data_IF_343384030409
#
_entry.id   IF_343384030409
#
_cell.length_a   1.000
_cell.length_b   1.000
_cell.length_c   1.000
_cell.angle_alpha   90.00
_cell.angle_beta   90.00
_cell.angle_gamma   90.00
#
_symmetry.space_group_name_H-M   'P 1'
#
loop_
_entity.id
_entity.type
_entity.pdbx_description
1 polymer ?
#
# COMPACT_ATOMS: atom_id res chain seq x y z
N UNK A 1 23.71 0.71 -10.63
CA UNK A 1 22.84 1.46 -9.19
C UNK A 1 21.46 0.68 -9.24
N UNK A 2 21.18 0.24 -7.90
CA UNK A 2 19.60 -0.87 -7.90
C UNK A 2 18.75 0.12 -7.79
N UNK A 3 17.67 0.68 -9.51
CA UNK A 3 16.69 1.29 -9.41
C UNK A 3 15.59 1.31 -7.90
N UNK A 4 15.08 2.31 -7.02
CA UNK A 4 14.30 1.89 -5.79
C UNK A 4 12.72 1.93 -6.74
N UNK A 5 11.89 1.25 -6.60
CA UNK A 5 10.23 0.75 -6.55
C UNK A 5 9.50 2.33 -6.46
N UNK A 6 8.84 2.60 -7.67
CA UNK A 6 8.38 3.41 -7.72
C UNK A 6 6.69 2.81 -8.27
N UNK A 7 5.65 3.78 -7.92
CA UNK A 7 3.89 3.53 -8.23
C UNK A 7 3.72 5.03 -9.01
N UNK A 8 2.71 4.53 -9.90
CA UNK A 8 1.74 5.88 -10.65
C UNK A 8 0.26 5.37 -10.24
N UNK A 9 -0.40 5.89 -9.28
CA UNK A 9 -2.40 5.91 -9.57
C UNK A 9 -2.72 7.01 -10.02
N UNK A 10 -3.84 6.57 -11.08
CA UNK A 10 -4.74 7.56 -12.02
C UNK A 10 -6.00 6.95 -11.96
N UNK A 11 -6.61 7.89 -11.49
CA UNK A 11 -8.26 7.77 -11.42
C UNK A 11 -8.81 8.52 -12.77
N UNK A 12 -10.22 7.57 -12.63
CA UNK A 12 -11.46 8.53 -13.73
C UNK A 12 -12.02 10.23 -13.38
N UNK A 13 -11.70 10.14 -12.30
CA UNK A 13 -12.01 11.95 -11.83
C UNK A 13 -10.41 12.81 -12.12
N UNK A 14 -9.68 12.46 -12.75
CA UNK A 14 -8.24 12.73 -13.02
C UNK A 14 -7.18 12.98 -12.25
N UNK A 15 -7.56 12.71 -10.77
CA UNK A 15 -6.89 12.32 -10.08
C UNK A 15 -5.31 11.70 -10.35
N UNK A 16 -4.27 11.96 -10.01
CA UNK A 16 -3.07 11.30 -10.51
C UNK A 16 -1.99 11.45 -9.65
N UNK A 17 -1.43 10.30 -8.48
CA UNK A 17 -0.68 10.60 -7.68
C UNK A 17 0.66 9.28 -8.04
N UNK A 18 1.74 10.16 -7.40
CA UNK A 18 3.41 9.30 -7.79
C UNK A 18 3.77 9.05 -6.32
N UNK A 19 4.09 7.95 -6.29
CA UNK A 19 4.47 7.32 -5.13
C UNK A 19 6.00 6.79 -4.99
N UNK A 20 6.81 7.75 -4.06
CA UNK A 20 8.29 7.39 -4.42
C UNK A 20 8.65 6.61 -3.21
N UNK A 21 9.55 5.94 -2.68
CA UNK A 21 9.76 5.63 -1.02
C UNK A 21 10.40 6.62 -0.43
N UNK A 22 11.07 7.44 -1.48
CA UNK A 22 12.18 8.57 -0.83
C UNK A 22 13.51 8.30 -0.61
N UNK A 23 14.29 8.93 0.24
CA UNK A 23 15.74 8.33 0.85
C UNK A 23 15.33 8.35 2.25
N UNK A 24 15.52 7.31 3.09
CA UNK A 24 15.48 6.90 4.31
C UNK A 24 15.72 5.56 4.66
N UNK A 25 15.72 5.10 6.31
CA UNK A 25 15.61 3.32 6.44
C UNK A 25 14.25 3.23 5.96
N UNK A 26 14.25 1.99 5.61
CA UNK A 26 13.07 1.27 5.16
C UNK A 26 12.89 -0.42 6.25
N UNK A 27 11.22 -0.23 6.37
CA UNK A 27 11.05 -1.36 7.23
C UNK A 27 10.27 -2.21 6.49
N UNK A 28 10.58 -3.26 6.95
CA UNK A 28 9.49 -4.74 6.27
C UNK A 28 8.12 -4.58 7.26
N UNK A 29 8.24 -4.07 8.13
CA UNK A 29 7.06 -3.68 9.52
C UNK A 29 6.28 -2.40 8.75
N UNK A 30 5.40 -2.79 7.91
CA UNK A 30 4.52 -1.83 7.44
C UNK A 30 3.57 -1.35 8.58
N UNK A 31 2.89 -0.43 8.95
CA UNK A 31 2.12 0.69 9.48
C UNK A 31 1.12 -0.18 9.11
N UNK A 32 0.37 -0.12 8.05
CA UNK A 32 -0.79 -0.65 7.04
C UNK A 32 -0.47 -2.02 7.39
N UNK A 33 0.35 -3.07 7.52
CA UNK A 33 0.28 -4.34 7.32
C UNK A 33 -0.05 -5.11 8.82
N UNK A 34 0.01 -3.98 10.11
CA UNK A 34 0.34 -4.61 11.37
C UNK A 34 -1.78 -5.28 11.69
N UNK A 35 -1.68 -6.26 12.63
CA UNK A 35 -2.87 -6.53 13.50
C UNK A 35 -3.36 -5.56 13.67
N UNK A 36 -5.13 -6.08 13.88
CA UNK A 36 -5.47 -4.24 14.84
C UNK A 36 -5.42 -4.06 16.28
N UNK A 37 -5.35 -3.40 16.70
CA UNK A 37 -5.05 -3.05 17.80
C UNK A 37 -6.35 -3.63 19.14
N UNK A 38 -7.45 -4.23 18.65
CA UNK A 38 -8.07 -4.45 18.98
C UNK A 38 -7.84 -6.48 19.56
N UNK A 39 -6.90 -6.78 18.33
CA UNK A 39 -6.57 -8.17 18.62
C UNK A 39 -5.05 -8.19 19.41
N UNK A 40 -4.09 -7.00 19.21
CA UNK A 40 -3.11 -7.02 20.28
C UNK A 40 -3.26 -6.85 21.35
N UNK A 41 -4.52 -5.98 21.94
CA UNK A 41 -5.15 -5.60 23.10
C UNK A 41 -6.18 -7.38 23.81
N UNK A 42 -6.11 -7.92 22.89
CA UNK A 42 -7.09 -9.55 23.32
C UNK A 42 -6.03 -10.48 23.83
N UNK A 43 -4.28 -10.07 23.44
CA UNK A 43 -2.98 -10.85 23.47
C UNK A 43 -2.84 -11.75 22.39
N UNK A 44 -3.69 -11.48 21.25
CA UNK A 44 -3.40 -11.89 19.95
C UNK A 44 -1.70 -11.34 19.52
N UNK A 45 -0.88 -12.37 19.01
CA UNK A 45 0.19 -12.19 18.23
C UNK A 45 0.60 -12.56 16.66
N UNK A 46 0.62 -11.44 16.01
CA UNK A 46 0.67 -11.53 14.51
C UNK A 46 2.07 -12.42 14.02
N UNK A 47 1.24 -13.68 14.15
CA UNK A 47 2.47 -15.22 13.29
C UNK A 47 2.44 -14.86 11.95
N UNK A 48 2.10 -13.98 11.24
CA UNK A 48 2.05 -13.99 9.78
C UNK A 48 2.93 -12.84 9.63
N UNK A 49 3.53 -12.28 10.76
CA UNK A 49 4.62 -11.15 10.38
C UNK A 49 5.49 -11.06 9.45
N UNK A 50 5.88 -10.07 8.48
CA UNK A 50 7.31 -10.61 7.92
C UNK A 50 8.47 -10.15 8.56
N UNK A 51 9.27 -11.62 8.12
CA UNK A 51 10.82 -11.64 8.57
C UNK A 51 12.08 -10.34 8.69
N UNK A 52 12.46 -9.93 9.74
CA UNK A 52 13.22 -8.40 9.33
C UNK A 52 14.03 -8.57 8.19
N UNK A 53 13.89 -7.17 7.46
CA UNK A 53 15.26 -7.17 6.22
C UNK A 53 16.44 -7.73 6.54
N UNK A 54 16.71 -8.77 5.81
CA UNK A 54 18.40 -9.08 5.50
C UNK A 54 19.03 -8.34 5.03
N UNK A 55 20.29 -7.82 5.49
CA UNK A 55 21.36 -6.79 4.85
C UNK A 55 21.51 -7.64 3.49
N UNK A 56 20.71 -7.58 2.32
CA UNK A 56 20.85 -8.47 1.02
C UNK A 56 19.96 -7.16 0.26
N UNK A 57 20.24 -7.33 -0.96
CA UNK A 57 19.46 -6.75 -1.97
C UNK A 57 18.31 -7.00 -1.73
N UNK A 58 17.62 -8.20 -1.81
CA UNK A 58 15.91 -8.50 -1.48
C UNK A 58 15.62 -8.13 -0.71
N UNK A 59 16.08 -7.68 0.65
CA UNK A 59 16.17 -7.79 1.55
C UNK A 59 15.65 -6.46 2.01
N UNK A 60 16.87 -5.12 1.47
CA UNK A 60 16.29 -4.07 0.91
C UNK A 60 15.21 -3.40 0.31
N UNK A 61 14.97 -4.24 -0.99
CA UNK A 61 14.01 -3.96 -1.49
C UNK A 61 12.73 -4.33 -1.38
N UNK A 62 12.61 -5.42 -0.60
CA UNK A 62 11.42 -5.78 0.64
C UNK A 62 10.60 -4.62 1.19
N UNK A 63 11.81 -3.94 2.35
CA UNK A 63 11.65 -3.01 2.47
C UNK A 63 10.92 -1.71 2.51
N UNK A 64 11.59 -1.44 1.38
CA UNK A 64 11.09 -0.49 -0.09
C UNK A 64 9.60 -0.29 -0.24
N UNK A 65 9.29 -1.73 -0.56
CA UNK A 65 8.28 -2.16 -1.23
C UNK A 65 7.28 -2.13 0.19
N UNK A 66 7.79 -2.38 1.22
CA UNK A 66 6.94 -2.16 2.01
C UNK A 66 6.26 -1.00 2.39
N UNK A 67 7.30 0.10 2.33
CA UNK A 67 7.57 1.50 2.59
C UNK A 67 6.17 1.94 1.54
N UNK A 68 6.05 1.39 0.12
CA UNK A 68 5.42 1.82 -0.79
C UNK A 68 3.85 1.06 -0.94
N UNK A 69 4.11 0.45 -0.13
CA UNK A 69 2.85 -0.63 0.09
C UNK A 69 1.96 0.53 1.20
N UNK A 70 2.58 0.60 2.20
CA UNK A 70 1.54 2.05 3.48
C UNK A 70 1.62 3.41 3.07
N UNK A 71 2.52 3.93 2.07
CA UNK A 71 2.01 5.14 1.05
C UNK A 71 0.80 4.63 0.55
N UNK A 72 0.50 3.51 -0.48
CA UNK A 72 -0.39 3.62 -1.42
C UNK A 72 -1.76 3.23 -0.36
N UNK A 73 -1.74 2.46 0.48
CA UNK A 73 -2.55 2.42 1.42
C UNK A 73 -3.43 3.27 2.63
N UNK A 74 -2.22 4.42 2.69
CA UNK A 74 -2.23 5.54 3.19
C UNK A 74 -3.33 6.38 2.45
N UNK A 75 -2.92 6.10 0.88
CA UNK A 75 -3.45 7.45 0.32
C UNK A 75 -4.96 7.12 -0.12
N UNK A 76 -5.29 5.78 -0.71
CA UNK A 76 -6.77 4.75 -0.91
C UNK A 76 -7.15 5.03 0.65
N UNK A 77 -7.09 4.87 1.55
CA UNK A 77 -7.74 5.15 2.87
C UNK A 77 -8.33 6.52 3.19
N UNK A 78 -7.56 7.63 3.04
CA UNK A 78 -8.07 8.46 3.07
C UNK A 78 -8.85 9.29 2.31
N UNK A 79 -8.37 8.78 0.66
CA UNK A 79 -9.82 8.84 -0.51
C UNK A 79 -10.96 8.36 -0.11
N UNK A 80 -10.89 7.12 0.56
CA UNK A 80 -12.28 6.58 0.65
C UNK A 80 -13.13 7.19 1.67
N UNK A 81 -12.34 7.66 3.00
CA UNK A 81 -12.76 8.95 4.43
C UNK A 81 -13.43 10.18 3.41
N UNK A 82 -12.49 10.59 2.85
CA UNK A 82 -13.09 11.88 1.77
C UNK A 82 -14.18 11.88 0.82
N UNK A 83 -14.59 10.31 0.60
CA UNK A 83 -15.46 10.31 -0.86
C UNK A 83 -16.77 9.39 0.09
N UNK A 84 -17.94 10.29 -1.23
CA UNK A 84 -18.59 9.71 -1.00
C UNK A 84 -18.67 8.32 -1.19
N UNK A 85 -20.14 7.02 -0.75
CA UNK A 85 -20.30 5.69 -0.61
C UNK A 85 -20.34 5.46 -2.49
N UNK A 86 -20.51 6.07 -2.78
CA UNK A 86 -20.25 5.52 -4.56
C UNK A 86 -18.70 5.80 -4.86
N UNK A 87 -17.75 6.55 -4.40
CA UNK A 87 -16.64 6.91 -4.41
C UNK A 87 -15.98 5.51 -4.43
N UNK A 88 -15.98 5.47 -2.88
CA UNK A 88 -15.73 3.97 -2.15
C UNK A 88 -15.91 2.51 -3.38
N UNK A 89 -17.27 2.61 -3.53
CA UNK A 89 -17.23 1.55 -4.56
C UNK A 89 -16.21 1.35 -5.78
N UNK A 90 -16.61 2.72 -6.48
CA UNK A 90 -15.22 2.89 -7.91
C UNK A 90 -14.11 2.30 -7.50
N UNK A 91 -13.55 2.59 -6.42
CA UNK A 91 -11.99 2.00 -6.20
C UNK A 91 -12.03 1.01 -5.45
N UNK A 92 -12.70 0.24 -4.75
CA UNK A 92 -12.90 -1.18 -4.45
C UNK A 92 -13.13 -2.30 -5.35
N UNK A 93 -14.23 -1.62 -6.68
CA UNK A 93 -14.28 -2.81 -7.24
C UNK A 93 -13.57 -3.07 -8.62
N UNK A 94 -12.80 -2.54 -8.69
CA UNK A 94 -11.80 -2.31 -9.83
C UNK A 94 -12.78 -1.72 -10.81
N UNK A 95 -12.32 -0.79 -11.53
CA UNK A 95 -12.52 -0.15 -13.26
C UNK A 95 -12.29 -0.88 -14.26
N UNK A 96 -12.87 -2.10 -13.99
CA UNK A 96 -12.43 -3.68 -15.45
C UNK A 96 -14.17 -2.87 -15.95
N UNK A 97 -14.12 -1.77 -16.88
CA UNK A 97 -14.87 -1.65 -17.47
C UNK A 97 -14.34 -2.45 -18.98
N UNK A 98 -14.53 -3.44 -18.78
CA UNK A 98 -13.64 -4.45 -20.23
C UNK A 98 -15.02 -3.92 -21.21
N UNK A 99 -13.92 -3.25 -21.71
CA UNK A 99 -14.37 -2.76 -23.68
C UNK A 99 -14.56 -4.07 -23.92
N UNK A 100 -16.16 -4.24 -24.25
CA UNK A 100 -16.70 -5.67 -24.76
C UNK A 100 -16.45 -5.19 -26.05
N UNK A 101 -15.48 -5.31 -26.47
CA UNK A 101 -15.19 -5.32 -28.43
C UNK A 101 -16.13 -5.84 -28.95
N UNK A 102 -17.14 -5.04 -29.67
CA UNK A 102 -17.91 -5.73 -30.71
C UNK A 102 -17.55 -6.69 -31.82
#
# INVERSE_FOLDING_TARGET
>A
MVASPTAVYVAPDGTEKHFDVGSGPHSTSGTSTKISDVVIKAGGEDRDKPSEAKDTPLGHLRAELTTLQDQVNVFLTQRMKGGDEDMERRVLDGGDEEEEEE
#
